data_IF_402706997929
#
_entry.id   IF_402706997929
#
_cell.length_a   1.000
_cell.length_b   1.000
_cell.length_c   1.000
_cell.angle_alpha   90.00
_cell.angle_beta   90.00
_cell.angle_gamma   90.00
#
_symmetry.space_group_name_H-M   'P 1'
#
loop_
_entity.id
_entity.type
_entity.pdbx_description
1 polymer ?
#
# COMPACT_ATOMS: atom_id res chain seq x y z
N UNK A 1 -11.74 11.18 5.93
CA UNK A 1 -11.46 10.48 5.49
C UNK A 1 -11.80 10.27 4.08
N UNK A 2 -11.20 9.89 3.30
CA UNK A 2 -11.56 9.62 1.41
C UNK A 2 -11.46 8.08 1.33
N UNK A 3 -12.78 7.41 1.39
CA UNK A 3 -13.19 5.62 1.29
C UNK A 3 -13.00 5.77 -0.34
N UNK A 4 -12.25 4.66 -0.74
CA UNK A 4 -12.15 4.45 -2.02
C UNK A 4 -12.64 3.02 -2.64
N UNK A 5 -13.26 2.44 -3.54
CA UNK A 5 -13.44 1.04 -3.97
C UNK A 5 -12.45 0.82 -4.45
N UNK A 6 -11.87 -0.53 -4.22
CA UNK A 6 -10.69 -1.06 -4.97
C UNK A 6 -11.32 -2.64 -5.14
N UNK A 7 -11.00 -3.60 -6.19
CA UNK A 7 -11.27 -4.84 -6.86
C UNK A 7 -10.26 -5.79 -6.35
N UNK A 8 -8.96 -5.17 -6.20
CA UNK A 8 -7.57 -6.02 -5.99
C UNK A 8 -6.53 -5.48 -4.60
N UNK A 9 -5.47 -5.40 -4.16
CA UNK A 9 -4.52 -5.04 -4.09
C UNK A 9 -3.77 -5.17 -4.16
N UNK A 10 -2.50 -3.69 -4.76
CA UNK A 10 -1.76 -4.20 -5.45
C UNK A 10 -0.63 -4.38 -4.55
N UNK A 11 0.20 -5.52 -4.56
CA UNK A 11 1.17 -6.20 -3.26
C UNK A 11 2.42 -5.70 -4.13
N UNK A 12 3.43 -4.70 -3.75
CA UNK A 12 4.29 -4.32 -4.22
C UNK A 12 5.74 -5.30 -3.43
N UNK A 13 6.24 -6.14 -4.67
CA UNK A 13 7.65 -7.40 -3.85
C UNK A 13 8.57 -6.95 -4.14
N UNK A 14 9.08 -5.84 -4.97
CA UNK A 14 10.44 -5.74 -4.70
C UNK A 14 11.34 -5.56 -3.29
N UNK A 15 12.09 -6.22 -2.92
CA UNK A 15 12.68 -5.89 -1.86
C UNK A 15 12.02 -6.40 -0.61
N UNK A 16 11.29 -7.48 -1.10
CA UNK A 16 10.21 -8.02 0.06
C UNK A 16 9.85 -9.45 0.10
N UNK A 17 10.50 -10.43 1.05
CA UNK A 17 10.44 -11.90 1.25
C UNK A 17 8.78 -12.22 1.41
N UNK A 18 7.88 -11.40 1.88
CA UNK A 18 6.62 -11.90 2.59
C UNK A 18 5.37 -11.16 2.37
N UNK A 19 4.22 -11.53 2.01
CA UNK A 19 3.13 -10.95 2.20
C UNK A 19 2.75 -9.86 2.94
N UNK A 20 3.13 -10.36 4.00
CA UNK A 20 2.64 -9.78 5.11
C UNK A 20 3.28 -8.06 5.09
N UNK A 21 4.76 -8.08 5.01
CA UNK A 21 6.27 -6.76 4.71
C UNK A 21 5.22 -6.06 3.42
N UNK A 22 4.62 -6.94 2.28
CA UNK A 22 4.04 -6.25 1.20
C UNK A 22 2.10 -5.26 1.87
N UNK A 23 1.65 -5.78 2.32
CA UNK A 23 0.92 -5.38 3.28
C UNK A 23 0.77 -4.52 4.39
N UNK A 24 1.81 -4.37 4.52
CA UNK A 24 2.13 -3.42 6.01
C UNK A 24 3.14 -2.10 5.02
N UNK A 25 3.64 -2.44 4.62
CA UNK A 25 3.88 -1.06 3.16
C UNK A 25 2.44 -0.33 2.79
N UNK A 26 1.61 -0.91 2.70
CA UNK A 26 0.41 -0.28 2.04
C UNK A 26 -0.42 0.23 3.25
N UNK A 27 -0.19 -0.06 4.22
CA UNK A 27 -0.58 0.80 5.61
C UNK A 27 0.62 1.33 6.56
N UNK A 28 1.52 1.68 5.43
CA UNK A 28 2.54 2.62 6.48
C UNK A 28 1.95 3.86 6.21
N UNK A 29 2.69 5.04 7.52
CA UNK A 29 2.14 6.14 7.52
C UNK A 29 3.01 6.62 6.85
N UNK A 30 2.81 7.88 5.34
CA UNK A 30 3.31 8.86 4.83
C UNK A 30 3.17 10.15 5.68
N UNK A 31 4.32 10.82 5.39
CA UNK A 31 4.45 11.84 5.70
C UNK A 31 4.76 13.01 4.29
N UNK A 32 3.33 13.48 4.20
CA UNK A 32 3.78 14.61 3.23
C UNK A 32 4.09 15.94 3.46
N UNK A 33 5.31 16.37 3.37
CA UNK A 33 6.41 17.44 3.50
C UNK A 33 6.79 17.98 2.14
N UNK A 34 7.38 19.14 2.47
CA UNK A 34 8.16 19.82 1.40
C UNK A 34 7.38 20.13 0.39
N UNK A 35 7.67 19.97 -0.78
CA UNK A 35 6.56 20.41 -2.33
C UNK A 35 5.52 19.72 -2.14
N UNK A 36 5.31 18.04 -1.34
CA UNK A 36 3.90 17.30 -1.34
C UNK A 36 3.27 17.57 -0.29
N UNK A 37 3.23 18.30 0.04
CA UNK A 37 2.03 19.42 1.54
C UNK A 37 0.93 18.94 0.94
N UNK A 38 0.32 18.58 1.31
CA UNK A 38 -1.22 18.61 1.15
C UNK A 38 -2.13 20.10 1.60
N UNK A 39 -2.43 20.60 -0.20
CA UNK A 39 -3.16 21.88 0.35
C UNK A 39 -4.47 21.54 1.17
N UNK A 40 -5.15 22.03 2.60
CA UNK A 40 -5.78 22.13 3.05
C UNK A 40 -7.38 22.89 2.75
N UNK A 41 -7.91 22.38 2.30
CA UNK A 41 -9.22 23.35 1.47
C UNK A 41 -9.72 24.26 2.93
N UNK A 42 -10.07 23.57 4.16
CA UNK A 42 -10.28 24.72 5.29
C UNK A 42 -8.92 26.03 5.84
N UNK A 43 -8.10 25.65 5.39
CA UNK A 43 -6.36 26.45 5.99
C UNK A 43 -6.12 27.65 4.77
N UNK A 44 -6.62 26.96 3.71
CA UNK A 44 -5.71 27.29 2.18
C UNK A 44 -4.59 27.59 2.46
N UNK A 45 -3.94 26.86 2.66
CA UNK A 45 -2.75 26.80 2.71
C UNK A 45 -1.93 25.28 2.84
N UNK A 46 -0.99 24.87 1.86
CA UNK A 46 -0.24 23.63 1.89
C UNK A 46 0.62 23.14 3.55
N UNK A 47 -0.06 22.48 4.07
CA UNK A 47 0.02 22.17 5.63
C UNK A 47 0.74 20.53 5.71
N UNK A 48 1.30 20.50 6.42
CA UNK A 48 2.03 19.18 6.60
C UNK A 48 1.28 18.37 6.86
N UNK A 49 1.20 17.02 6.59
CA UNK A 49 -0.10 16.38 6.78
C UNK A 49 0.41 14.64 6.73
N UNK A 50 -0.11 13.99 7.23
CA UNK A 50 0.20 12.79 8.12
C UNK A 50 -0.86 11.68 7.38
N UNK A 51 -0.86 10.77 6.12
CA UNK A 51 -1.37 9.72 5.04
C UNK A 51 -1.35 8.72 5.30
N UNK A 52 -2.29 7.64 6.08
CA UNK A 52 -2.39 6.53 6.24
C UNK A 52 -3.37 6.03 5.27
N UNK A 53 -3.31 4.77 4.82
CA UNK A 53 -4.39 4.06 4.04
C UNK A 53 -4.38 2.81 4.55
N UNK A 54 -5.80 2.44 5.04
CA UNK A 54 -6.24 1.38 5.66
C UNK A 54 -7.70 0.78 5.17
N UNK A 55 -7.85 -0.77 5.33
CA UNK A 55 -8.71 -1.38 4.63
C UNK A 55 -10.14 -0.65 5.59
N UNK A 56 -11.27 -0.29 5.44
CA UNK A 56 -12.68 -0.02 5.85
C UNK A 56 -13.26 -1.39 5.40
N UNK A 57 -13.39 -2.04 4.53
CA UNK A 57 -14.44 -3.26 4.72
C UNK A 57 -13.40 -4.40 3.97
N UNK A 58 -13.53 -5.29 4.44
CA UNK A 58 -12.96 -6.66 3.73
C UNK A 58 -14.32 -7.13 3.15
N UNK A 59 -13.74 -7.65 1.51
CA UNK A 59 -14.68 -8.17 1.02
C UNK A 59 -14.66 -9.90 1.36
N UNK A 60 -15.98 -10.67 1.05
CA UNK A 60 -15.41 -12.24 1.06
C UNK A 60 -14.80 -13.25 -0.16
N UNK A 61 -14.16 -11.90 -1.26
CA UNK A 61 -13.37 -12.61 -1.98
C UNK A 61 -12.34 -11.57 -1.67
N UNK A 62 -11.00 -11.83 -1.44
CA UNK A 62 -10.28 -10.57 -1.65
C UNK A 62 -8.91 -11.01 -2.69
N UNK A 63 -8.68 -10.10 -3.92
CA UNK A 63 -7.60 -10.41 -4.68
C UNK A 63 -6.15 -10.16 -4.76
N UNK A 64 -5.28 -9.88 -4.15
CA UNK A 64 -3.72 -10.06 -3.76
C UNK A 64 -3.42 -9.61 -5.44
N UNK A 65 -2.95 -9.18 -6.01
CA UNK A 65 -2.18 -8.96 -7.29
C UNK A 65 -0.77 -8.50 -6.83
N UNK A 66 0.07 -9.62 -6.61
CA UNK A 66 1.49 -9.52 -6.66
C UNK A 66 2.15 -8.67 -8.04
N UNK A 67 2.61 -7.61 -7.91
CA UNK A 67 3.64 -7.01 -8.70
C UNK A 67 4.70 -7.23 -8.30
N UNK A 68 5.02 -8.20 -9.66
CA UNK A 68 6.88 -8.87 -10.22
C UNK A 68 6.83 -8.29 -11.44
N UNK A 69 6.08 -7.45 -12.09
CA UNK A 69 6.69 -6.52 -13.07
C UNK A 69 6.81 -5.41 -12.63
N UNK A 70 8.56 -4.76 -12.82
CA UNK A 70 8.53 -3.58 -12.45
C UNK A 70 9.47 -2.94 -13.11
N UNK A 71 10.12 -1.79 -13.16
CA UNK A 71 10.81 -0.96 -14.71
C UNK A 71 12.06 -0.84 -13.61
N UNK A 72 13.02 -1.30 -14.41
CA UNK A 72 13.93 -1.49 -14.15
C UNK A 72 14.76 0.60 -14.81
N UNK A 73 14.85 1.10 -13.78
CA UNK A 73 15.86 2.54 -14.90
C UNK A 73 16.63 2.90 -14.93
N UNK A 74 17.76 1.66 -15.17
CA UNK A 74 18.79 1.89 -15.15
C UNK A 74 19.12 1.76 -17.34
N UNK A 75 18.59 0.57 -17.52
CA UNK A 75 17.78 -0.57 -18.87
C UNK A 75 16.74 0.42 -19.35
N UNK A 76 15.50 0.49 -18.61
CA UNK A 76 14.37 1.35 -18.92
C UNK A 76 13.47 0.17 -19.69
N UNK A 77 13.74 -0.76 -19.02
CA UNK A 77 13.13 -2.17 -19.29
C UNK A 77 12.33 -2.82 -18.31
N UNK A 78 11.39 -3.39 -18.84
CA UNK A 78 10.56 -4.08 -17.53
C UNK A 78 10.79 -5.69 -16.89
N UNK A 79 11.35 -5.81 -15.82
CA UNK A 79 12.10 -6.74 -15.39
C UNK A 79 11.24 -7.78 -14.51
N UNK A 80 11.16 -8.72 -15.17
CA UNK A 80 10.19 -9.95 -13.58
C UNK A 80 10.87 -10.45 -12.84
N UNK A 81 10.44 -9.67 -11.31
CA UNK A 81 10.57 -10.26 -9.97
C UNK A 81 10.53 -11.61 -9.64
N UNK A 82 11.53 -12.32 -9.96
CA UNK A 82 11.54 -13.92 -9.74
C UNK A 82 12.32 -14.17 -8.23
N UNK A 83 12.38 -13.04 -7.07
CA UNK A 83 12.15 -13.18 -5.70
C UNK A 83 11.62 -13.87 -5.07
N UNK A 84 11.86 -14.71 -3.90
CA UNK A 84 11.00 -15.37 -3.56
C UNK A 84 9.86 -14.52 -2.65
N UNK A 85 8.38 -14.59 -2.61
CA UNK A 85 7.42 -14.15 -2.18
C UNK A 85 6.44 -15.33 -1.36
N UNK A 86 6.52 -15.55 0.19
CA UNK A 86 5.80 -16.46 1.03
C UNK A 86 4.60 -15.52 1.38
N UNK A 87 3.99 -16.60 1.16
CA UNK A 87 2.32 -16.48 2.00
C UNK A 87 2.10 -17.68 2.58
N UNK A 88 1.19 -17.42 3.67
CA UNK A 88 0.52 -18.54 4.16
C UNK A 88 -0.90 -18.75 3.68
N UNK A 89 -1.32 -20.21 4.16
CA UNK A 89 -2.73 -20.49 3.38
C UNK A 89 -3.44 -19.98 4.41
N UNK A 90 -3.34 -19.12 5.52
CA UNK A 90 -3.87 -18.05 6.58
C UNK A 90 -3.21 -17.21 6.74
N UNK A 91 -4.42 -16.30 6.34
CA UNK A 91 -3.91 -14.81 6.23
C UNK A 91 -4.71 -13.80 7.17
N UNK A 92 -4.32 -13.45 8.09
CA UNK A 92 -5.19 -12.57 9.47
C UNK A 92 -4.98 -11.19 8.60
N UNK A 93 -6.12 -10.76 8.26
CA UNK A 93 -5.96 -9.08 7.92
C UNK A 93 -6.50 -8.36 8.75
N UNK A 94 -6.89 -8.45 9.90
CA UNK A 94 -7.49 -7.70 11.18
C UNK A 94 -6.21 -6.43 11.22
N UNK A 95 -4.92 -6.62 11.29
CA UNK A 95 -3.66 -5.52 11.60
C UNK A 95 -3.81 -4.86 10.17
N UNK A 96 -4.13 -4.77 9.53
CA UNK A 96 -4.58 -3.96 7.87
C UNK A 96 -5.89 -3.38 7.74
N UNK A 97 -6.59 -3.29 8.89
CA UNK A 97 -8.35 -3.05 8.65
C UNK A 97 -8.07 -1.41 9.75
N UNK A 98 -9.10 -0.63 9.52
CA UNK A 98 -9.37 0.63 10.28
C UNK A 98 -9.33 0.16 11.41
N UNK A 99 -10.07 -0.90 11.73
CA UNK A 99 -10.17 -1.33 13.45
C UNK A 99 -9.07 -1.54 14.06
N UNK A 100 -7.81 -2.13 13.30
CA UNK A 100 -6.59 -1.38 14.06
C UNK A 100 -5.35 -0.50 14.26
N UNK A 101 -6.26 0.07 13.06
CA UNK A 101 -5.42 1.65 13.24
C UNK A 101 -5.82 2.36 14.54
N UNK A 102 -7.04 2.52 14.92
CA UNK A 102 -7.65 2.93 16.29
C UNK A 102 -7.43 2.62 17.86
#
# INVERSE_FOLDING_TARGET
NREEHFMNIDCQIRGKSDIHEALATMCEVEVMEGDNKVNCERCKKNTDTVLQTAISRLPNMLVLSLKRFDLDYNTFETVKINSRCSFDQTLNMKRYTLEAAE
#
